data_IF_507051434024
#
_entry.id   IF_507051434024
#
_cell.length_a   1.000
_cell.length_b   1.000
_cell.length_c   1.000
_cell.angle_alpha   90.00
_cell.angle_beta   90.00
_cell.angle_gamma   90.00
#
_symmetry.space_group_name_H-M   'P 1'
#
loop_
_entity.id
_entity.type
_entity.pdbx_description
1 polymer ?
#
# COMPACT_ATOMS: atom_id res chain seq x y z
N UNK A 1 2.34 35.20 -33.53
CA UNK A 1 1.86 34.40 -32.85
C UNK A 1 2.99 32.75 -32.31
N UNK A 2 2.17 32.77 -31.22
CA UNK A 2 3.38 31.49 -30.13
C UNK A 2 2.46 30.03 -30.91
N UNK A 3 2.69 29.71 -31.55
CA UNK A 3 2.64 28.39 -32.64
C UNK A 3 2.85 26.95 -31.73
N UNK A 4 3.21 27.12 -30.52
CA UNK A 4 3.40 25.99 -29.26
C UNK A 4 1.62 25.71 -28.73
N UNK A 5 1.68 24.54 -28.96
CA UNK A 5 0.17 23.50 -28.18
C UNK A 5 0.87 22.90 -27.13
N UNK A 6 2.39 22.68 -26.57
CA UNK A 6 2.67 22.12 -25.99
C UNK A 6 3.55 23.22 -25.15
N UNK A 7 3.18 23.07 -23.81
CA UNK A 7 4.20 23.70 -23.24
C UNK A 7 4.83 22.95 -21.90
N UNK A 8 6.25 22.92 -22.22
CA UNK A 8 7.11 21.54 -20.78
C UNK A 8 7.89 23.21 -20.16
N UNK A 9 7.67 21.97 -18.76
CA UNK A 9 8.35 23.26 -17.55
C UNK A 9 10.21 22.87 -18.43
N UNK A 10 10.89 24.02 -17.71
CA UNK A 10 12.79 23.26 -18.12
C UNK A 10 12.92 22.29 -17.06
N UNK A 11 13.74 21.69 -17.43
CA UNK A 11 14.73 20.58 -16.98
C UNK A 11 15.51 20.81 -15.91
N UNK A 12 15.61 20.96 -14.89
CA UNK A 12 17.22 21.90 -13.89
C UNK A 12 17.15 21.39 -12.44
N UNK A 13 18.09 21.15 -11.78
CA UNK A 13 17.87 21.01 -10.22
C UNK A 13 16.82 21.70 -9.63
N UNK A 14 16.11 22.64 -9.80
CA UNK A 14 15.05 23.23 -9.26
C UNK A 14 13.58 22.44 -9.31
N UNK A 15 13.67 21.76 -10.37
CA UNK A 15 12.55 20.91 -11.36
C UNK A 15 12.65 19.44 -11.25
N UNK A 16 12.98 18.63 -10.50
CA UNK A 16 14.03 17.32 -10.78
C UNK A 16 12.90 16.20 -11.32
N UNK A 17 12.88 15.18 -12.63
CA UNK A 17 12.25 14.75 -12.72
C UNK A 17 12.07 13.14 -12.39
N UNK A 18 11.06 12.43 -11.68
CA UNK A 18 11.64 11.20 -12.04
C UNK A 18 11.75 9.96 -12.97
N UNK A 19 12.82 9.40 -13.12
CA UNK A 19 13.08 8.38 -14.14
C UNK A 19 12.39 7.27 -14.00
N UNK A 20 11.53 6.31 -14.38
CA UNK A 20 10.82 5.29 -14.03
C UNK A 20 10.80 4.27 -15.19
N UNK A 21 11.46 2.93 -14.69
CA UNK A 21 11.67 1.72 -15.77
C UNK A 21 9.91 1.62 -16.39
N UNK A 22 10.95 1.44 -17.85
CA UNK A 22 9.54 1.33 -18.81
C UNK A 22 8.59 -0.06 -18.41
N UNK A 23 9.17 -1.25 -17.97
CA UNK A 23 8.43 -2.55 -17.65
C UNK A 23 7.50 -1.85 -16.83
N UNK A 24 7.46 -1.26 -15.36
CA UNK A 24 6.88 -1.10 -14.75
C UNK A 24 5.48 -0.22 -15.37
N UNK A 25 5.94 0.97 -16.82
CA UNK A 25 5.04 1.69 -16.88
C UNK A 25 4.47 1.06 -18.17
N UNK A 26 5.02 0.25 -19.03
CA UNK A 26 4.02 -0.81 -19.68
C UNK A 26 3.61 -1.84 -18.95
N UNK A 27 3.83 -2.56 -17.78
CA UNK A 27 2.68 -3.75 -17.64
C UNK A 27 1.43 -3.91 -17.61
N UNK A 28 0.78 -4.37 -18.32
CA UNK A 28 -1.12 -4.53 -18.60
C UNK A 28 -1.30 -5.60 -17.38
N UNK A 29 -0.50 -5.76 -16.76
CA UNK A 29 -1.39 -6.34 -15.45
C UNK A 29 -1.03 -5.30 -14.36
N UNK A 30 -0.87 -4.11 -14.25
CA UNK A 30 -1.24 -2.93 -13.33
C UNK A 30 -2.37 -1.98 -14.24
N UNK A 31 -3.11 -1.69 -13.35
CA UNK A 31 -4.12 -0.44 -13.63
C UNK A 31 -3.44 0.97 -13.78
N UNK A 32 -4.25 1.87 -14.10
CA UNK A 32 -3.51 3.00 -14.16
C UNK A 32 -3.64 3.84 -13.00
N UNK A 33 -4.60 2.99 -11.57
CA UNK A 33 -4.35 3.24 -10.86
C UNK A 33 -3.24 3.01 -9.76
N UNK A 34 -2.55 1.72 -9.75
CA UNK A 34 -1.35 1.10 -9.22
C UNK A 34 -0.26 1.70 -10.15
N UNK A 35 -0.54 2.15 -11.03
CA UNK A 35 0.81 2.84 -11.84
C UNK A 35 1.09 4.37 -11.24
N UNK A 36 0.23 5.10 -10.78
CA UNK A 36 -0.22 6.59 -10.43
C UNK A 36 0.41 6.53 -8.93
N UNK A 37 0.38 5.09 -7.74
CA UNK A 37 0.78 5.31 -6.75
C UNK A 37 2.41 4.95 -6.63
N UNK A 38 3.00 4.15 -8.01
CA UNK A 38 4.03 4.01 -7.80
C UNK A 38 4.60 4.66 -8.31
N UNK A 39 4.51 5.52 -9.28
CA UNK A 39 5.22 6.84 -9.79
C UNK A 39 5.04 8.00 -8.82
N UNK A 40 4.19 8.03 -7.75
CA UNK A 40 4.11 8.99 -7.07
C UNK A 40 5.44 8.14 -5.68
N UNK A 41 5.18 6.97 -5.18
CA UNK A 41 6.04 6.70 -4.04
C UNK A 41 7.64 6.77 -4.66
N UNK A 42 7.93 5.87 -5.81
CA UNK A 42 9.03 6.48 -6.69
C UNK A 42 9.74 7.68 -6.93
N UNK A 43 8.50 8.83 -6.16
CA UNK A 43 9.29 10.53 -6.58
C UNK A 43 9.79 10.90 -5.41
N UNK A 44 9.71 10.06 -4.25
CA UNK A 44 9.59 10.17 -2.75
C UNK A 44 11.39 10.11 -2.33
N UNK A 45 11.81 10.63 -1.87
CA UNK A 45 13.40 10.11 -1.18
C UNK A 45 13.49 8.45 -1.12
N UNK A 46 14.62 8.10 -1.13
CA UNK A 46 14.47 6.18 -0.81
C UNK A 46 15.02 5.76 0.37
N UNK A 47 14.95 6.60 1.24
CA UNK A 47 14.95 6.45 2.50
C UNK A 47 13.46 6.92 3.37
N UNK A 48 12.11 6.70 2.41
CA UNK A 48 10.58 6.98 2.77
C UNK A 48 10.32 5.73 3.08
N UNK A 49 9.37 6.03 3.89
CA UNK A 49 8.18 4.35 4.89
C UNK A 49 7.09 4.76 4.00
N UNK A 50 6.64 4.08 3.64
CA UNK A 50 5.31 3.72 3.27
C UNK A 50 4.03 3.72 4.53
N UNK A 51 3.84 4.92 4.72
CA UNK A 51 2.79 4.50 5.65
C UNK A 51 0.95 5.26 5.19
N UNK A 52 0.18 3.80 4.93
CA UNK A 52 -0.71 4.16 3.98
C UNK A 52 -1.68 5.22 4.44
N UNK A 53 -1.95 5.26 5.59
CA UNK A 53 -2.94 6.49 6.44
C UNK A 53 -2.23 7.85 5.73
N UNK A 54 -0.90 8.31 6.02
CA UNK A 54 -0.73 9.58 5.23
C UNK A 54 -0.56 9.26 3.70
N UNK A 55 -0.12 7.97 2.68
CA UNK A 55 -0.45 8.10 1.52
C UNK A 55 -1.63 8.55 0.85
N UNK A 56 -2.71 8.17 1.35
CA UNK A 56 -4.14 8.49 0.83
C UNK A 56 -4.25 9.71 1.03
N UNK A 57 -3.37 10.99 1.92
CA UNK A 57 -4.19 12.12 1.42
C UNK A 57 -3.19 13.02 0.11
N UNK A 58 -2.04 12.30 -0.08
CA UNK A 58 -1.47 13.01 -1.38
C UNK A 58 -2.18 12.21 -2.74
N UNK A 59 -3.61 11.63 -2.44
CA UNK A 59 -4.08 11.94 -4.09
C UNK A 59 -5.12 12.65 -3.64
N UNK A 60 -6.48 12.39 -4.73
CA UNK A 60 -7.62 12.86 -4.92
C UNK A 60 -8.47 12.09 -4.40
N UNK A 61 -7.95 10.75 -4.81
CA UNK A 61 -8.78 9.47 -4.80
C UNK A 61 -9.26 9.41 -3.23
N UNK A 62 -10.27 8.37 -3.27
CA UNK A 62 -10.94 8.08 -2.01
C UNK A 62 -10.07 7.18 -0.97
N UNK A 63 -10.04 7.00 -0.19
CA UNK A 63 -9.20 5.48 0.87
C UNK A 63 -9.28 4.42 0.09
N UNK A 64 -10.56 4.18 -0.14
CA UNK A 64 -10.74 2.74 -0.35
C UNK A 64 -9.74 2.36 -1.76
N UNK A 65 -9.80 3.16 -2.98
CA UNK A 65 -8.86 3.07 -4.13
C UNK A 65 -7.71 3.02 -4.05
N UNK A 66 -6.97 3.88 -2.51
CA UNK A 66 -5.50 3.45 -2.42
C UNK A 66 -5.43 2.14 -2.07
N UNK A 67 -5.78 1.69 -0.74
CA UNK A 67 -5.89 0.44 -0.20
C UNK A 67 -5.69 -0.92 -1.55
N UNK A 68 -6.88 -0.20 -2.30
CA UNK A 68 -7.25 -1.83 -3.07
C UNK A 68 -5.67 -1.29 -4.15
N UNK A 69 -5.25 -0.37 -4.36
CA UNK A 69 -3.92 -0.47 -5.20
C UNK A 69 -2.70 -0.59 -4.48
N UNK A 70 -2.77 -0.08 -3.31
CA UNK A 70 -1.36 -0.97 -2.71
C UNK A 70 -1.57 -2.29 -2.54
N UNK A 71 -2.73 -3.21 -2.82
CA UNK A 71 -3.31 -4.61 -2.34
C UNK A 71 -2.47 -5.26 -3.49
N UNK A 72 -3.46 -4.17 -4.75
CA UNK A 72 -3.22 -5.20 -6.36
C UNK A 72 -1.41 -4.94 -6.33
N UNK A 73 -0.66 -3.98 -6.24
CA UNK A 73 0.43 -3.86 -6.38
C UNK A 73 1.49 -4.88 -5.12
N UNK A 74 0.67 -5.44 -3.77
CA UNK A 74 1.56 -6.53 -3.02
C UNK A 74 1.16 -7.90 -3.86
N UNK A 75 0.19 -8.46 -4.79
CA UNK A 75 -0.61 -8.95 -5.81
C UNK A 75 0.49 -9.38 -6.56
N UNK A 76 0.61 -8.03 -7.26
CA UNK A 76 1.75 -8.01 -8.65
C UNK A 76 2.95 -7.94 -8.31
N UNK A 77 3.57 -8.17 -6.76
CA UNK A 77 5.17 -8.22 -6.76
C UNK A 77 5.52 -7.26 -7.06
N UNK A 78 5.09 -5.94 -6.93
CA UNK A 78 5.90 -4.48 -6.70
C UNK A 78 5.77 -4.29 -5.60
N UNK A 79 4.99 -4.09 -4.85
CA UNK A 79 5.27 -4.21 -3.20
C UNK A 79 5.17 -5.42 -2.36
N UNK A 80 6.12 -5.55 -1.57
CA UNK A 80 6.60 -6.75 -0.51
C UNK A 80 5.42 -6.27 0.93
N UNK A 81 4.72 -6.54 1.57
CA UNK A 81 4.40 -6.16 3.00
C UNK A 81 5.61 -7.01 3.84
N UNK A 82 5.96 -6.58 4.78
CA UNK A 82 6.60 -7.30 6.04
C UNK A 82 6.03 -6.78 7.53
N UNK A 83 5.58 -7.83 7.95
CA UNK A 83 4.82 -7.41 9.42
C UNK A 83 5.56 -8.09 10.78
N UNK A 84 6.23 -7.37 10.99
CA UNK A 84 6.80 -7.19 12.32
C UNK A 84 6.18 -7.18 13.46
N UNK A 85 6.60 -8.84 14.32
CA UNK A 85 5.51 -9.15 15.63
C UNK A 85 6.43 -8.71 16.66
N UNK A 86 5.72 -9.14 17.76
CA UNK A 86 6.39 -9.00 18.92
C UNK A 86 7.25 -10.76 19.30
N UNK A 87 8.33 -10.67 19.28
CA UNK A 87 8.64 -12.27 19.45
C UNK A 87 8.11 -12.96 20.83
N UNK A 88 7.75 -12.41 22.10
CA UNK A 88 6.82 -13.08 23.06
C UNK A 88 5.60 -12.90 22.97
N UNK A 89 4.53 -12.43 22.49
CA UNK A 89 3.30 -12.57 22.44
C UNK A 89 2.66 -12.83 20.61
N UNK A 90 3.63 -12.84 20.11
CA UNK A 90 2.94 -12.73 18.50
C UNK A 90 1.93 -11.61 17.87
N UNK A 91 1.94 -10.36 18.63
CA UNK A 91 1.28 -9.41 18.73
C UNK A 91 1.80 -8.67 17.10
N UNK A 92 1.10 -8.15 16.60
CA UNK A 92 1.90 -7.42 15.23
C UNK A 92 2.19 -5.85 15.85
N UNK A 93 3.33 -5.77 15.98
CA UNK A 93 3.81 -4.12 15.72
C UNK A 93 3.76 -3.11 14.86
N UNK A 94 4.35 -3.71 13.47
CA UNK A 94 3.77 -2.45 12.57
C UNK A 94 3.59 -3.54 11.04
N UNK A 95 3.56 -3.15 10.46
CA UNK A 95 3.78 -3.33 8.94
C UNK A 95 4.67 -2.20 8.09
N UNK A 96 5.65 -2.75 7.33
CA UNK A 96 6.65 -2.18 6.68
C UNK A 96 6.55 -3.08 5.04
N UNK A 97 6.49 -1.55 4.22
CA UNK A 97 6.51 -1.72 2.12
C UNK A 97 7.21 -1.98 2.15
N UNK A 98 8.17 -2.68 1.06
CA UNK A 98 9.28 -2.61 0.17
C UNK A 98 8.87 -2.67 -1.14
N UNK A 99 9.42 -1.71 -1.73
CA UNK A 99 8.83 -0.98 -3.34
C UNK A 99 9.93 -1.79 -4.31
N UNK A 100 9.67 -1.65 -5.32
CA UNK A 100 10.31 -2.51 -6.38
C UNK A 100 9.98 -1.99 -7.86
N UNK A 101 10.88 -1.45 -8.75
CA UNK A 101 10.82 -1.05 -10.13
C UNK A 101 10.27 -2.20 -11.23
N UNK A 102 10.66 -3.34 -10.24
CA UNK A 102 10.25 -4.98 -11.33
C UNK A 102 9.95 -5.73 -10.69
N UNK A 103 8.71 -6.50 -10.75
CA UNK A 103 8.26 -7.33 -9.95
C UNK A 103 8.83 -8.63 -9.37
N UNK A 104 8.96 -9.00 -8.15
CA UNK A 104 9.37 -10.36 -7.58
C UNK A 104 8.74 -11.42 -8.32
N UNK A 105 9.27 -11.99 -8.98
CA UNK A 105 9.04 -13.10 -9.83
C UNK A 105 8.32 -13.94 -9.34
N UNK A 106 7.10 -13.58 -9.43
CA UNK A 106 6.11 -15.28 -9.21
C UNK A 106 6.54 -16.50 -9.59
N UNK A 107 6.92 -17.83 -8.98
CA UNK A 107 7.23 -18.89 -9.01
C UNK A 107 5.26 -19.19 -9.26
N UNK A 108 4.57 -18.81 -10.56
CA UNK A 108 3.63 -19.53 -10.97
C UNK A 108 4.09 -20.67 -11.29
N UNK A 109 3.66 -22.28 -10.75
CA UNK A 109 3.21 -23.41 -11.02
C UNK A 109 1.99 -22.84 -11.68
N UNK A 110 2.25 -23.20 -13.71
CA UNK A 110 0.75 -23.07 -14.28
C UNK A 110 0.11 -24.30 -14.10
N UNK A 111 -1.26 -24.22 -13.82
CA UNK A 111 -2.22 -24.75 -14.25
C UNK A 111 -3.39 -24.47 -14.02
N UNK A 112 -4.42 -24.45 -14.88
CA UNK A 112 -5.79 -24.36 -15.54
C UNK A 112 -7.07 -24.42 -14.42
N UNK A 113 -7.75 -23.57 -14.11
CA UNK A 113 -9.22 -23.36 -14.23
C UNK A 113 -9.11 -22.67 -12.31
N UNK A 114 -10.36 -21.49 -12.54
CA UNK A 114 -10.94 -21.43 -11.06
C UNK A 114 -10.19 -21.99 -9.52
N UNK A 115 -9.19 -21.14 -9.58
CA UNK A 115 -8.97 -21.38 -8.15
C UNK A 115 -7.60 -19.92 -7.92
N UNK A 116 -7.68 -19.47 -6.23
CA UNK A 116 -7.43 -18.14 -5.84
C UNK A 116 -5.80 -18.57 -5.82
N UNK A 117 -5.12 -17.40 -6.67
CA UNK A 117 -3.56 -17.35 -6.98
C UNK A 117 -2.98 -17.10 -5.40
N UNK A 118 -2.05 -18.09 -4.60
CA UNK A 118 -1.45 -17.80 -3.48
C UNK A 118 -0.01 -17.25 -3.61
N UNK A 119 -0.13 -15.49 -3.13
CA UNK A 119 1.07 -15.03 -2.34
C UNK A 119 0.88 -14.33 -0.89
N UNK A 120 0.87 -15.36 0.08
CA UNK A 120 0.82 -15.27 1.40
C UNK A 120 1.76 -15.81 1.81
N UNK A 121 2.78 -15.44 2.47
CA UNK A 121 3.12 -15.34 3.87
C UNK A 121 2.92 -14.05 4.37
N UNK A 122 1.40 -13.99 4.96
CA UNK A 122 0.84 -14.56 6.41
C UNK A 122 -0.63 -14.48 6.32
N UNK A 123 -0.99 -15.21 7.00
CA UNK A 123 -2.75 -15.38 6.95
C UNK A 123 -3.18 -14.23 6.82
N UNK A 124 -4.15 -13.81 6.02
CA UNK A 124 -4.89 -12.47 6.12
C UNK A 124 -6.52 -12.65 5.99
N UNK A 125 -7.48 -13.34 7.16
CA UNK A 125 -8.63 -13.07 7.30
C UNK A 125 -9.43 -11.89 6.83
N UNK A 126 -10.53 -12.39 5.82
CA UNK A 126 -11.22 -10.92 4.77
C UNK A 126 -11.49 -10.09 6.01
N UNK A 127 -11.91 -10.38 7.71
CA UNK A 127 -12.31 -9.72 9.18
C UNK A 127 -10.93 -8.79 9.38
N UNK A 128 -9.53 -9.25 9.14
CA UNK A 128 -8.63 -8.33 9.57
C UNK A 128 -8.67 -7.08 8.54
N UNK A 129 -8.98 -6.91 7.40
CA UNK A 129 -9.02 -5.73 6.34
C UNK A 129 -10.43 -5.23 7.12
N UNK A 130 -10.98 -5.62 7.44
CA UNK A 130 -12.57 -4.95 7.80
C UNK A 130 -12.64 -4.13 9.05
N UNK A 131 -11.07 -4.72 10.34
CA UNK A 131 -10.76 -4.60 11.71
C UNK A 131 -9.90 -3.03 11.08
N UNK A 132 -8.91 -2.84 10.18
CA UNK A 132 -8.03 -1.88 9.89
C UNK A 132 -9.03 -0.85 9.57
N UNK A 133 -10.16 -0.84 8.97
CA UNK A 133 -10.94 0.61 8.79
C UNK A 133 -11.75 1.04 9.77
N UNK A 134 -12.41 -0.10 10.80
CA UNK A 134 -12.54 0.53 11.82
C UNK A 134 -11.89 0.87 13.37
N UNK A 135 -10.70 0.98 13.22
CA UNK A 135 -9.70 1.22 14.29
C UNK A 135 -9.58 2.59 14.07
N UNK A 136 -10.41 3.56 15.05
CA UNK A 136 -10.34 4.91 15.60
C UNK A 136 -8.55 5.48 15.55
N UNK A 137 -8.03 6.46 15.04
CA UNK A 137 -6.39 6.44 15.29
C UNK A 137 -6.00 7.15 16.34
N UNK A 138 -7.32 7.25 16.83
CA UNK A 138 -7.07 7.88 18.51
C UNK A 138 -6.89 6.91 19.62
N UNK A 139 -7.09 6.00 19.70
CA UNK A 139 -7.16 4.84 20.00
C UNK A 139 -5.57 3.85 19.94
N UNK A 140 -4.80 3.96 18.38
CA UNK A 140 -3.76 3.79 18.65
C UNK A 140 -2.73 4.20 18.93
N UNK A 141 -2.76 5.57 19.11
CA UNK A 141 -2.34 6.39 19.95
C UNK A 141 -2.12 6.63 20.95
N UNK A 142 -2.99 5.97 22.05
CA UNK A 142 -3.67 6.05 23.21
C UNK A 142 -2.83 4.44 24.18
N UNK A 143 -2.43 3.66 22.86
CA UNK A 143 -1.68 2.63 23.42
C UNK A 143 -0.32 2.43 22.89
N UNK A 144 0.07 3.76 22.80
CA UNK A 144 1.57 4.02 22.50
C UNK A 144 1.88 5.06 23.43
N UNK A 145 1.14 5.62 24.63
CA UNK A 145 1.54 6.15 25.53
C UNK A 145 1.54 5.74 27.09
N UNK A 146 1.08 4.16 26.94
CA UNK A 146 1.08 3.46 28.43
C UNK A 146 -0.54 3.68 28.70
N UNK A 147 -1.42 4.46 28.36
CA UNK A 147 -2.52 4.97 28.71
C UNK A 147 -3.48 3.37 28.82
N UNK A 148 -3.95 2.69 29.63
CA UNK A 148 -5.05 1.38 29.06
C UNK A 148 -6.43 2.24 28.90
N UNK A 149 -6.32 1.04 28.01
CA UNK A 149 -7.78 1.31 27.00
C UNK A 149 -9.11 0.36 27.86
N UNK A 150 -10.14 1.48 27.58
CA UNK A 150 -11.76 1.02 28.92
C UNK A 150 -12.29 -0.13 27.66
N UNK A 151 -12.19 -1.20 27.86
CA UNK A 151 -13.07 -2.30 27.39
C UNK A 151 -14.30 -2.58 27.61
N UNK A 152 -15.40 -1.25 27.46
CA UNK A 152 -16.59 -1.19 27.60
C UNK A 152 -17.26 -1.04 26.43
N UNK A 153 -17.25 -1.68 25.03
CA UNK A 153 -18.60 -2.00 24.66
C UNK A 153 -19.14 -3.55 23.92
N UNK A 154 -18.79 -4.15 25.05
CA UNK A 154 -19.75 -5.79 24.13
C UNK A 154 -20.92 -5.91 24.96
N UNK A 155 -22.01 -5.48 24.50
CA UNK A 155 -23.21 -6.34 25.34
C UNK A 155 -24.71 -5.47 24.19
N UNK A 156 -24.89 -6.42 23.60
CA UNK A 156 -26.22 -6.05 23.07
C UNK A 156 -26.62 -7.16 22.00
N UNK A 157 -26.87 -8.28 22.67
CA UNK A 157 -28.41 -9.23 22.85
C UNK A 157 -28.26 -9.87 21.17
N UNK A 158 -28.08 -11.41 20.86
CA UNK A 158 -28.53 -12.39 20.39
C UNK A 158 -29.94 -12.35 20.43
N UNK A 159 -31.09 -12.40 19.70
CA UNK A 159 -32.44 -12.84 19.34
C UNK A 159 -32.77 -13.43 18.11
#
# INVERSE_FOLDING_TARGET
MNDKTILRVEKNKDNPYVMINKGLAQDPNLSAKEKGIMFYVLSLPDDWQIHVSELVKHFSDGKGSIYNGIKGLIETGYIERVIHRESATGKILRYEYIVREEPLKSTVSQKPGNGKTAYTNTDYTKDELFISSKVDEKEIFRAQQGIPVNNNTINTEIH
#
